data_IF_517123334325
#
_entry.id   IF_517123334325
#
_cell.length_a   1.000
_cell.length_b   1.000
_cell.length_c   1.000
_cell.angle_alpha   90.00
_cell.angle_beta   90.00
_cell.angle_gamma   90.00
#
_symmetry.space_group_name_H-M   'P 1'
#
loop_
_entity.id
_entity.type
_entity.pdbx_description
1 polymer ?
#
# COMPACT_ATOMS: atom_id res chain seq x y z
N UNK A 1 -77.52 37.17 55.81
CA UNK A 1 -78.84 36.05 55.31
C UNK A 1 -78.48 36.86 53.65
N UNK A 2 -78.30 35.92 52.68
CA UNK A 2 -77.11 35.48 51.82
C UNK A 2 -76.73 36.08 50.69
N UNK A 3 -75.85 36.58 49.93
CA UNK A 3 -75.35 36.77 48.34
C UNK A 3 -74.37 36.26 48.23
N UNK A 4 -74.10 35.38 47.27
CA UNK A 4 -72.84 34.48 46.92
C UNK A 4 -71.85 34.46 46.39
N UNK A 5 -70.57 34.48 46.55
CA UNK A 5 -69.34 34.90 45.69
C UNK A 5 -69.51 34.24 44.66
N UNK A 6 -69.12 35.06 43.30
CA UNK A 6 -68.28 34.34 41.98
C UNK A 6 -67.34 35.07 41.95
N UNK A 7 -66.15 34.63 41.89
CA UNK A 7 -65.31 35.01 41.56
C UNK A 7 -64.90 35.24 39.78
N UNK A 8 -64.67 35.94 39.30
CA UNK A 8 -64.71 36.36 37.82
C UNK A 8 -62.72 36.14 37.85
N UNK A 9 -62.46 35.19 36.82
CA UNK A 9 -60.59 34.99 36.51
C UNK A 9 -60.21 36.17 35.51
N UNK A 10 -59.17 36.63 35.97
CA UNK A 10 -57.91 37.85 35.80
C UNK A 10 -57.60 36.21 34.78
N UNK A 11 -56.92 36.75 33.46
CA UNK A 11 -56.16 36.56 32.79
C UNK A 11 -54.76 36.94 32.78
N UNK A 12 -53.59 35.86 33.43
CA UNK A 12 -52.35 36.40 33.07
C UNK A 12 -51.69 36.49 31.55
N UNK A 13 -51.56 37.28 31.43
CA UNK A 13 -50.11 37.02 29.97
C UNK A 13 -49.69 36.22 30.53
N UNK A 14 -48.75 35.26 30.02
CA UNK A 14 -47.48 34.89 29.64
C UNK A 14 -46.78 35.21 28.85
N UNK A 15 -45.27 35.90 29.28
CA UNK A 15 -44.36 36.32 28.58
C UNK A 15 -43.49 34.94 28.41
N UNK A 16 -43.47 34.71 27.10
CA UNK A 16 -42.88 33.59 26.54
C UNK A 16 -41.29 34.39 26.57
N UNK A 17 -40.46 33.71 27.24
CA UNK A 17 -38.65 34.17 27.17
C UNK A 17 -38.03 33.27 26.32
N UNK A 18 -38.18 33.14 24.46
CA UNK A 18 -37.17 32.28 23.77
C UNK A 18 -36.25 32.73 23.76
N UNK A 19 -35.39 31.73 24.67
CA UNK A 19 -34.07 32.08 24.42
C UNK A 19 -33.70 31.17 23.59
N UNK A 20 -32.93 31.91 22.45
CA UNK A 20 -31.88 31.51 21.21
C UNK A 20 -30.89 30.64 22.16
N UNK A 21 -31.29 29.00 21.65
CA UNK A 21 -30.58 27.65 21.65
C UNK A 21 -29.25 28.33 20.61
N UNK A 22 -28.21 29.21 20.67
CA UNK A 22 -26.73 28.70 19.79
C UNK A 22 -26.45 27.40 19.40
N UNK A 23 -26.87 26.74 18.63
CA UNK A 23 -26.53 25.28 18.39
C UNK A 23 -25.03 26.09 17.55
N UNK A 24 -23.95 25.99 18.62
CA UNK A 24 -22.49 25.72 18.19
C UNK A 24 -22.32 24.99 16.89
N UNK A 25 -22.27 25.07 15.96
CA UNK A 25 -21.60 23.73 15.05
C UNK A 25 -20.56 23.71 15.68
N UNK A 26 -19.98 23.30 16.43
CA UNK A 26 -18.59 22.79 16.62
C UNK A 26 -18.17 21.64 15.04
N UNK A 27 -17.26 22.97 14.95
CA UNK A 27 -16.40 21.76 13.62
C UNK A 27 -15.63 20.44 14.29
N UNK A 28 -16.88 19.40 13.99
CA UNK A 28 -15.68 18.79 14.40
C UNK A 28 -13.81 18.36 14.18
N UNK A 29 -13.23 18.63 15.42
CA UNK A 29 -11.66 18.24 14.91
C UNK A 29 -11.64 17.35 14.00
N UNK A 30 -10.47 18.02 13.24
CA UNK A 30 -9.97 17.68 11.83
C UNK A 30 -9.30 16.49 11.82
N UNK A 31 -9.11 16.01 13.11
CA UNK A 31 -8.54 13.64 13.66
C UNK A 31 -9.89 13.01 13.57
N UNK A 32 -10.92 13.80 13.20
CA UNK A 32 -12.34 12.60 13.33
C UNK A 32 -12.32 12.02 11.47
N UNK A 33 -11.64 12.42 10.59
CA UNK A 33 -12.22 12.16 9.16
C UNK A 33 -11.35 11.27 8.83
N UNK A 34 -11.67 9.83 7.84
CA UNK A 34 -10.54 8.95 7.44
C UNK A 34 -10.54 9.33 5.86
N UNK A 35 -9.49 10.45 5.47
CA UNK A 35 -8.97 10.38 4.41
C UNK A 35 -9.35 9.38 3.57
N UNK A 36 -9.55 9.12 2.70
CA UNK A 36 -9.66 7.78 1.41
C UNK A 36 -8.70 8.60 0.37
N UNK A 37 -8.53 7.22 -0.27
CA UNK A 37 -7.94 6.89 -2.05
C UNK A 37 -8.45 5.51 -2.86
N UNK A 38 -8.62 5.99 -4.14
CA UNK A 38 -9.57 4.68 -4.57
C UNK A 38 -8.56 4.86 -6.08
N UNK A 39 -8.68 3.74 -6.64
CA UNK A 39 -8.57 3.95 -8.39
C UNK A 39 -9.50 4.12 -9.35
N UNK A 40 -9.69 4.72 -10.26
CA UNK A 40 -11.33 5.10 -10.80
C UNK A 40 -11.73 3.54 -11.40
N UNK A 41 -13.13 3.24 -11.27
CA UNK A 41 -13.67 2.40 -12.04
C UNK A 41 -13.74 2.89 -13.54
N UNK A 42 -13.70 3.65 -13.74
CA UNK A 42 -13.09 4.43 -15.43
C UNK A 42 -11.85 4.11 -15.59
N UNK A 43 -11.52 4.34 -17.45
CA UNK A 43 -10.12 4.13 -17.50
C UNK A 43 -9.96 4.90 -19.09
N UNK A 44 -9.28 5.43 -19.21
CA UNK A 44 -8.72 6.38 -20.86
C UNK A 44 -7.58 6.57 -20.81
N UNK A 45 -6.95 7.00 -22.09
CA UNK A 45 -5.58 7.25 -22.99
C UNK A 45 -5.23 8.71 -21.96
N UNK A 46 -3.79 8.73 -22.69
CA UNK A 46 -3.27 9.47 -22.12
C UNK A 46 -3.30 11.05 -21.94
N UNK A 47 -4.43 11.27 -23.04
CA UNK A 47 -5.05 12.11 -23.17
C UNK A 47 -6.27 13.07 -22.62
N UNK A 48 -5.88 13.91 -21.79
CA UNK A 48 -7.20 14.31 -20.83
C UNK A 48 -8.33 15.32 -21.39
N UNK A 49 -8.17 15.72 -22.67
CA UNK A 49 -8.46 16.55 -23.63
C UNK A 49 -9.43 15.62 -24.60
N UNK A 50 -9.57 14.46 -24.74
CA UNK A 50 -9.95 13.68 -25.42
C UNK A 50 -11.15 13.25 -24.92
N UNK A 51 -12.04 12.58 -25.82
CA UNK A 51 -13.16 12.06 -25.99
C UNK A 51 -13.29 10.91 -24.50
N UNK A 52 -12.29 10.09 -24.27
CA UNK A 52 -12.18 8.65 -23.50
C UNK A 52 -12.57 9.16 -22.12
N UNK A 53 -12.62 9.86 -21.43
CA UNK A 53 -12.58 10.14 -20.24
C UNK A 53 -14.21 10.92 -19.77
N UNK A 54 -14.78 9.80 -19.09
CA UNK A 54 -15.77 10.01 -18.65
C UNK A 54 -15.96 10.81 -17.74
N UNK A 55 -16.44 12.33 -17.83
CA UNK A 55 -16.73 13.35 -16.43
C UNK A 55 -15.45 14.45 -16.75
N UNK A 56 -14.62 14.01 -17.74
CA UNK A 56 -13.50 15.37 -17.80
C UNK A 56 -13.44 16.51 -18.05
N UNK A 57 -13.10 17.69 -17.30
CA UNK A 57 -13.62 18.89 -17.12
C UNK A 57 -13.17 20.13 -17.05
N UNK A 58 -12.65 21.11 -16.98
CA UNK A 58 -11.65 21.72 -16.57
C UNK A 58 -10.51 22.49 -18.17
N UNK A 59 -9.65 23.32 -17.60
CA UNK A 59 -8.97 24.41 -18.43
C UNK A 59 -7.44 23.72 -18.74
N UNK A 60 -7.42 22.51 -17.46
CA UNK A 60 -5.56 22.19 -17.50
C UNK A 60 -5.98 20.65 -17.64
N UNK A 61 -4.93 19.87 -17.92
CA UNK A 61 -4.99 18.06 -17.35
C UNK A 61 -5.01 17.86 -15.62
N UNK A 62 -4.92 18.70 -15.04
CA UNK A 62 -4.83 18.33 -14.00
C UNK A 62 -6.27 18.56 -13.64
N UNK A 63 -7.12 20.12 -13.70
CA UNK A 63 -8.59 20.14 -13.63
C UNK A 63 -9.42 18.58 -13.94
N UNK A 64 -9.08 18.44 -15.16
CA UNK A 64 -9.42 17.55 -15.72
C UNK A 64 -9.65 15.97 -15.23
N UNK A 65 -8.31 15.45 -14.79
CA UNK A 65 -8.27 14.13 -13.93
C UNK A 65 -8.85 14.45 -12.84
N UNK A 66 -8.69 15.75 -11.81
CA UNK A 66 -9.72 16.00 -11.15
C UNK A 66 -11.24 15.83 -10.98
N UNK A 67 -11.35 16.51 -12.01
CA UNK A 67 -12.80 16.59 -12.01
C UNK A 67 -13.49 14.96 -12.76
N UNK A 68 -12.60 14.23 -12.95
CA UNK A 68 -12.93 12.78 -12.87
C UNK A 68 -12.59 11.74 -11.71
N UNK A 69 -11.85 12.38 -10.97
CA UNK A 69 -12.01 11.98 -9.52
C UNK A 69 -12.87 12.43 -8.81
N UNK A 70 -13.71 13.48 -8.81
CA UNK A 70 -14.80 14.19 -7.99
C UNK A 70 -16.12 13.79 -8.42
N UNK A 71 -16.01 13.08 -9.81
CA UNK A 71 -16.97 12.17 -10.61
C UNK A 71 -17.47 11.15 -10.05
N UNK A 72 -16.22 10.16 -9.96
CA UNK A 72 -15.86 8.54 -9.60
C UNK A 72 -16.16 9.28 -8.21
N UNK A 73 -15.92 9.81 -7.28
CA UNK A 73 -16.04 9.69 -5.98
C UNK A 73 -17.77 9.89 -5.34
N UNK A 74 -18.26 10.65 -6.31
CA UNK A 74 -19.71 10.91 -6.10
C UNK A 74 -20.42 10.07 -6.78
N UNK A 75 -20.64 9.03 -7.70
CA UNK A 75 -20.48 7.93 -8.18
C UNK A 75 -20.90 6.38 -7.25
N UNK A 76 -19.56 6.39 -6.28
CA UNK A 76 -19.15 5.58 -5.09
C UNK A 76 -20.08 6.15 -3.94
N UNK A 77 -20.44 7.10 -4.05
CA UNK A 77 -20.95 8.13 -2.58
C UNK A 77 -20.23 8.23 -1.70
N UNK A 78 -19.18 8.41 -2.32
CA UNK A 78 -17.77 8.80 -1.07
C UNK A 78 -17.80 9.78 -0.33
N UNK A 79 -17.19 10.02 0.89
CA UNK A 79 -17.68 11.44 1.81
C UNK A 79 -16.82 12.37 1.32
N UNK A 80 -17.09 13.57 1.17
CA UNK A 80 -16.47 14.97 0.36
C UNK A 80 -15.96 14.48 -1.31
N UNK A 81 -16.68 14.07 -1.78
CA UNK A 81 -16.49 13.74 -3.15
C UNK A 81 -15.85 14.85 -4.29
N UNK A 82 -16.23 16.52 -3.52
CA UNK A 82 -16.13 17.43 -4.61
C UNK A 82 -14.69 17.93 -4.21
N UNK A 83 -13.65 17.20 -3.36
CA UNK A 83 -12.63 17.59 -3.15
C UNK A 83 -11.70 16.99 -3.39
N UNK A 84 -11.93 15.62 -3.73
CA UNK A 84 -10.87 14.78 -4.77
C UNK A 84 -9.96 15.29 -5.44
N UNK A 85 -8.68 15.07 -5.41
CA UNK A 85 -7.52 15.31 -6.26
C UNK A 85 -7.01 14.19 -6.70
N UNK A 86 -6.81 14.08 -7.90
CA UNK A 86 -5.59 13.36 -8.63
C UNK A 86 -4.50 12.85 -8.25
N UNK A 87 -3.43 11.60 -8.36
CA UNK A 87 -1.71 11.35 -8.13
C UNK A 87 -1.54 11.62 -9.44
N UNK A 88 -0.93 12.66 -9.72
CA UNK A 88 -0.39 12.61 -11.29
C UNK A 88 0.20 13.87 -11.12
N UNK A 89 1.65 13.71 -11.51
CA UNK A 89 2.48 15.21 -12.06
C UNK A 89 2.38 15.20 -13.65
N UNK A 90 2.64 16.31 -13.91
CA UNK A 90 3.18 17.38 -14.70
C UNK A 90 4.38 17.78 -14.69
N UNK A 91 5.30 18.63 -15.98
CA UNK A 91 6.19 19.12 -16.28
C UNK A 91 6.19 20.06 -15.43
N UNK A 92 5.21 20.54 -15.10
CA UNK A 92 5.38 22.15 -13.81
C UNK A 92 4.91 21.80 -12.60
N UNK A 93 3.58 20.30 -12.52
CA UNK A 93 2.83 20.39 -11.00
C UNK A 93 3.80 18.69 -10.88
N UNK A 94 4.25 18.70 -9.33
CA UNK A 94 4.29 17.20 -9.07
C UNK A 94 3.24 16.63 -8.14
N UNK A 95 2.72 15.20 -8.51
CA UNK A 95 1.66 15.04 -7.69
C UNK A 95 1.84 14.93 -6.07
N UNK A 96 2.92 15.08 -5.57
CA UNK A 96 3.08 15.69 -4.06
C UNK A 96 2.74 16.82 -3.34
N UNK A 97 2.77 17.85 -4.51
CA UNK A 97 2.19 19.06 -4.03
C UNK A 97 0.44 19.19 -5.11
N UNK A 98 0.31 18.45 -6.10
CA UNK A 98 -0.87 18.74 -6.40
C UNK A 98 -1.80 18.05 -5.56
N UNK A 99 -2.06 16.75 -4.79
CA UNK A 99 -2.74 16.34 -3.80
C UNK A 99 -2.73 17.00 -2.13
N UNK A 100 -2.09 17.66 -2.28
CA UNK A 100 -2.29 19.02 -1.15
C UNK A 100 -3.10 20.00 -1.72
N UNK A 101 -3.44 20.09 -2.82
CA UNK A 101 -4.11 21.52 -3.04
C UNK A 101 -3.21 22.92 -3.77
N UNK A 102 -2.30 21.93 -4.13
CA UNK A 102 -1.35 23.28 -4.11
C UNK A 102 -0.48 22.30 -5.62
N UNK A 103 0.44 24.10 -6.37
CA UNK A 103 0.92 23.71 -7.74
C UNK A 103 2.49 23.77 -7.47
N UNK A 104 3.01 23.60 -8.32
CA UNK A 104 4.91 23.34 -8.26
C UNK A 104 5.20 22.66 -8.08
N UNK A 105 6.83 22.51 -7.70
CA UNK A 105 7.53 21.52 -7.23
C UNK A 105 7.98 21.24 -6.31
N UNK A 106 8.00 19.30 -5.52
CA UNK A 106 8.36 19.40 -4.50
C UNK A 106 9.62 19.92 -4.16
N UNK A 107 10.62 20.18 -4.42
CA UNK A 107 12.48 20.58 -4.62
C UNK A 107 11.87 21.77 -4.42
N UNK A 108 11.02 23.17 -4.65
CA UNK A 108 10.73 24.56 -4.59
C UNK A 108 9.79 24.61 -3.52
N UNK A 109 9.20 23.60 -2.58
CA UNK A 109 8.43 23.93 -1.39
C UNK A 109 6.62 23.98 -2.01
N UNK A 110 6.95 23.17 -3.30
CA UNK A 110 5.39 23.50 -3.69
C UNK A 110 4.96 25.21 -3.84
N UNK A 111 5.97 25.64 -4.69
CA UNK A 111 5.72 26.97 -5.20
C UNK A 111 5.83 28.39 -4.16
N UNK A 112 5.92 27.46 -2.46
CA UNK A 112 6.23 28.55 -1.50
C UNK A 112 5.20 28.38 -0.85
N UNK A 113 3.60 27.55 -1.11
CA UNK A 113 2.46 27.20 -0.32
C UNK A 113 3.00 26.65 1.14
N UNK A 114 1.57 26.69 2.34
CA UNK A 114 1.64 26.54 3.55
C UNK A 114 1.58 24.82 2.89
N UNK A 115 2.05 23.93 3.17
CA UNK A 115 1.55 22.47 3.07
C UNK A 115 0.84 22.06 4.12
N UNK A 116 -0.55 21.90 4.19
CA UNK A 116 -1.33 21.52 5.11
C UNK A 116 -1.20 20.19 5.40
N UNK A 117 -0.25 19.25 5.08
CA UNK A 117 -0.31 17.76 5.29
C UNK A 117 -1.59 17.59 4.42
N UNK A 118 -1.23 15.68 4.21
CA UNK A 118 -2.04 14.78 3.64
C UNK A 118 -2.03 13.69 3.89
N UNK A 119 -3.11 12.82 4.28
CA UNK A 119 -3.31 11.37 4.98
C UNK A 119 -2.92 11.77 6.56
N UNK A 120 -3.24 10.42 7.32
CA UNK A 120 -3.33 9.10 6.41
C UNK A 120 -4.43 8.60 5.62
N UNK A 121 -3.97 7.73 4.54
CA UNK A 121 -5.28 7.35 3.78
C UNK A 121 -5.28 6.34 4.29
N UNK A 122 -7.22 6.30 3.93
CA UNK A 122 -7.95 4.73 3.62
C UNK A 122 -8.05 4.56 2.61
N UNK A 123 -8.33 3.11 2.14
CA UNK A 123 -9.12 2.76 1.06
C UNK A 123 -10.51 3.43 0.79
N UNK A 124 -11.26 3.35 -0.29
CA UNK A 124 -12.60 3.29 -0.24
C UNK A 124 -13.37 3.45 0.82
N UNK A 125 -13.42 2.26 1.40
CA UNK A 125 -14.12 1.95 2.87
C UNK A 125 -14.00 2.85 3.96
N UNK A 126 -13.51 3.14 3.90
CA UNK A 126 -12.58 4.64 4.86
C UNK A 126 -12.21 3.34 6.31
N UNK A 127 -12.29 2.32 6.54
CA UNK A 127 -12.03 1.94 7.50
C UNK A 127 -10.36 1.05 7.64
N UNK A 128 -10.02 0.45 6.14
CA UNK A 128 -8.90 0.08 6.41
C UNK A 128 -7.82 1.00 5.67
N UNK A 129 -6.80 1.45 6.17
CA UNK A 129 -5.55 1.92 5.78
C UNK A 129 -4.60 1.44 4.67
N UNK A 130 -4.51 2.42 3.81
CA UNK A 130 -3.66 2.32 2.51
C UNK A 130 -2.03 2.28 2.93
N UNK A 131 -2.16 3.91 3.57
CA UNK A 131 -0.93 4.36 3.90
C UNK A 131 -0.89 5.64 4.85
N UNK A 132 0.76 5.99 5.41
CA UNK A 132 0.49 6.73 6.53
C UNK A 132 0.62 8.14 5.66
N UNK A 133 1.00 9.18 6.60
CA UNK A 133 1.06 10.73 6.19
C UNK A 133 1.77 10.41 4.63
N UNK A 134 1.79 11.74 3.72
CA UNK A 134 2.50 11.83 2.59
C UNK A 134 3.75 12.07 2.81
N UNK A 135 4.06 12.66 3.78
CA UNK A 135 5.84 12.85 4.00
C UNK A 135 6.15 11.03 4.44
N UNK A 136 5.58 10.54 5.53
CA UNK A 136 6.24 8.82 5.46
C UNK A 136 5.81 8.17 3.66
N UNK A 137 4.98 8.45 2.90
CA UNK A 137 4.68 7.52 1.86
C UNK A 137 5.74 7.95 0.46
N UNK A 138 6.15 9.49 0.66
CA UNK A 138 7.03 9.76 -0.04
C UNK A 138 8.34 10.05 0.63
N UNK A 139 8.86 9.51 1.63
CA UNK A 139 9.92 9.39 2.67
C UNK A 139 11.36 8.65 1.95
N UNK A 140 12.34 8.41 2.84
CA UNK A 140 13.13 7.66 2.32
C UNK A 140 12.23 6.18 2.64
N UNK A 141 12.13 5.44 3.71
CA UNK A 141 10.87 4.12 3.45
C UNK A 141 10.15 4.16 2.74
N UNK A 142 9.08 5.15 1.73
CA UNK A 142 8.36 5.16 1.46
C UNK A 142 7.33 4.08 1.74
N UNK A 143 6.51 4.40 3.32
CA UNK A 143 5.40 3.84 3.65
C UNK A 143 4.65 3.32 3.46
N UNK A 144 4.09 1.95 2.41
CA UNK A 144 2.74 1.43 2.00
C UNK A 144 2.27 0.47 2.94
N UNK A 145 1.63 0.39 3.43
CA UNK A 145 0.94 -0.65 4.58
C UNK A 145 0.36 -1.65 3.11
N UNK A 146 -0.37 -1.12 1.90
CA UNK A 146 -1.29 -2.22 1.22
C UNK A 146 -1.05 -1.82 -0.43
N UNK A 147 -1.66 -2.66 -1.57
CA UNK A 147 -1.75 -2.03 -2.47
C UNK A 147 -3.20 -0.97 -2.44
N UNK A 148 -3.62 0.14 -2.87
CA UNK A 148 -4.96 0.93 -3.64
C UNK A 148 -5.46 0.26 -5.30
N UNK A 149 -5.88 -1.17 -5.05
CA UNK A 149 -6.32 -1.67 -6.23
C UNK A 149 -7.91 -1.36 -5.89
N UNK A 150 -8.94 -1.26 -4.97
CA UNK A 150 -10.09 -0.97 -5.06
C UNK A 150 -10.82 0.23 -6.17
N UNK A 151 -12.06 0.25 -6.80
CA UNK A 151 -12.36 1.42 -7.05
C UNK A 151 -13.11 2.24 -5.87
N UNK A 152 -14.16 2.91 -6.71
CA UNK A 152 -14.96 4.08 -5.59
C UNK A 152 -16.19 3.14 -5.37
N UNK A 153 -16.57 2.01 -5.73
CA UNK A 153 -17.68 1.41 -5.17
C UNK A 153 -17.26 -0.34 -4.12
N UNK A 154 -16.09 -0.02 -4.39
CA UNK A 154 -15.09 -1.13 -3.84
C UNK A 154 -14.60 -2.49 -4.68
N UNK A 155 -15.09 -2.43 -5.78
CA UNK A 155 -14.83 -3.41 -6.40
C UNK A 155 -13.17 -3.55 -7.12
N UNK A 156 -12.93 -4.85 -7.39
CA UNK A 156 -11.15 -4.70 -7.64
C UNK A 156 -11.29 -4.88 -9.12
N UNK A 157 -10.80 -4.34 -9.79
CA UNK A 157 -10.71 -3.76 -10.77
C UNK A 157 -10.01 -5.10 -11.78
N UNK A 158 -10.40 -5.50 -13.13
CA UNK A 158 -9.67 -6.89 -13.56
C UNK A 158 -8.06 -7.13 -13.45
N UNK A 159 -7.66 -8.24 -13.45
CA UNK A 159 -5.94 -8.16 -13.16
C UNK A 159 -5.19 -7.53 -14.51
N UNK A 160 -4.35 -7.14 -14.71
CA UNK A 160 -3.59 -5.91 -15.16
C UNK A 160 -3.83 -5.24 -15.94
N UNK A 161 -5.44 -4.68 -15.82
CA UNK A 161 -6.53 -3.73 -15.89
C UNK A 161 -6.58 -2.57 -15.11
N UNK A 162 -6.17 -2.98 -13.54
CA UNK A 162 -6.22 -2.14 -12.85
C UNK A 162 -4.83 -0.71 -12.75
N UNK A 163 -4.48 -0.73 -13.97
CA UNK A 163 -3.29 0.01 -13.55
C UNK A 163 -3.54 1.31 -14.00
N UNK A 164 -2.83 2.71 -13.38
CA UNK A 164 -2.97 3.92 -13.43
C UNK A 164 -2.30 4.68 -13.99
N UNK A 165 -2.28 5.86 -14.69
CA UNK A 165 -1.37 6.86 -15.47
C UNK A 165 -0.86 7.65 -13.59
N UNK A 166 0.04 8.72 -13.76
CA UNK A 166 0.78 8.76 -12.85
C UNK A 166 1.57 10.12 -13.14
N UNK A 167 2.62 9.43 -13.93
CA UNK A 167 3.92 10.45 -14.71
C UNK A 167 4.77 11.08 -12.97
N UNK A 168 4.92 9.73 -12.20
CA UNK A 168 5.52 10.61 -10.73
C UNK A 168 6.45 9.28 -10.19
N UNK A 169 7.28 9.92 -9.69
CA UNK A 169 8.79 8.75 -8.84
C UNK A 169 8.14 8.96 -7.79
N UNK A 170 8.44 7.91 -7.03
CA UNK A 170 8.28 7.38 -6.08
C UNK A 170 8.57 8.24 -4.87
N UNK A 171 8.91 9.55 -4.94
CA UNK A 171 9.31 10.40 -4.12
C UNK A 171 8.23 11.69 -4.40
N UNK A 172 7.01 11.52 -5.15
CA UNK A 172 6.41 12.33 -5.59
C UNK A 172 6.29 12.92 -6.57
N UNK A 173 7.63 13.62 -6.99
CA UNK A 173 7.84 14.13 -7.88
C UNK A 173 7.45 13.83 -9.50
N UNK A 174 7.53 14.74 -10.41
CA UNK A 174 7.32 14.43 -11.99
C UNK A 174 8.21 13.07 -11.98
N UNK A 175 8.23 12.44 -13.10
CA UNK A 175 9.08 11.49 -13.69
C UNK A 175 9.44 11.76 -15.07
N UNK A 176 9.11 12.33 -15.53
CA UNK A 176 10.10 12.54 -16.85
C UNK A 176 8.83 12.58 -18.05
N UNK A 177 7.86 11.50 -17.73
CA UNK A 177 6.46 10.89 -18.91
C UNK A 177 5.22 11.15 -18.64
N UNK A 178 4.82 12.01 -19.07
CA UNK A 178 3.64 12.28 -18.94
C UNK A 178 2.93 12.35 -19.97
N UNK A 179 2.91 11.97 -21.14
CA UNK A 179 2.11 12.00 -22.46
C UNK A 179 1.70 13.80 -22.97
N UNK A 180 2.86 13.69 -22.87
CA UNK A 180 3.03 15.38 -23.23
C UNK A 180 2.06 16.51 -22.25
N UNK A 181 2.26 16.30 -20.59
CA UNK A 181 1.78 16.84 -20.01
C UNK A 181 0.13 16.39 -19.80
N UNK A 182 -0.14 15.02 -20.12
CA UNK A 182 -1.53 14.46 -20.75
C UNK A 182 -2.44 15.00 -21.29
N UNK A 183 -2.07 15.58 -23.04
CA UNK A 183 -2.32 16.58 -24.22
C UNK A 183 -2.19 15.45 -24.80
N UNK A 184 -2.06 14.11 -24.97
CA UNK A 184 -1.07 13.30 -26.03
C UNK A 184 -1.64 12.14 -25.92
N UNK A 185 -2.32 11.46 -26.75
CA UNK A 185 -3.11 9.72 -26.93
C UNK A 185 -1.69 9.06 -28.39
N UNK A 186 -0.49 9.45 -28.42
CA UNK A 186 0.02 9.22 -29.44
C UNK A 186 0.83 7.45 -28.98
N UNK A 187 1.13 6.54 -29.60
CA UNK A 187 1.33 5.87 -29.70
C UNK A 187 3.27 5.38 -29.18
N UNK A 188 3.29 6.42 -29.91
CA UNK A 188 5.35 7.03 -29.95
C UNK A 188 5.60 7.53 -28.69
N UNK A 189 4.24 7.71 -27.81
CA UNK A 189 5.03 8.93 -26.73
C UNK A 189 4.31 7.91 -25.49
N UNK A 190 5.52 7.77 -24.11
CA UNK A 190 5.07 7.57 -23.10
C UNK A 190 4.74 7.97 -21.87
N UNK A 191 3.76 7.32 -21.09
CA UNK A 191 3.07 7.77 -19.58
C UNK A 191 4.04 7.08 -18.89
N UNK A 192 4.41 7.38 -17.63
CA UNK A 192 4.80 6.78 -16.25
C UNK A 192 3.29 6.26 -15.63
N UNK A 193 3.36 5.29 -15.35
CA UNK A 193 2.45 4.50 -14.45
C UNK A 193 2.93 3.81 -13.49
N UNK A 194 1.51 4.05 -12.70
CA UNK A 194 1.48 3.03 -11.15
C UNK A 194 1.12 1.95 -11.34
N UNK A 195 1.50 0.50 -10.88
CA UNK A 195 0.76 -0.81 -10.82
C UNK A 195 -0.43 -0.95 -9.67
N UNK A 196 -1.43 -1.23 -9.65
CA UNK A 196 -2.36 -1.20 -8.62
C UNK A 196 -2.34 -2.19 -7.67
N UNK A 197 -1.83 -3.34 -7.18
CA UNK A 197 -1.54 -4.44 -6.82
C UNK A 197 0.10 -4.51 -6.48
N UNK A 198 1.22 -3.43 -6.53
CA UNK A 198 2.07 -3.02 -6.11
C UNK A 198 2.07 -2.07 -4.38
N UNK A 199 2.94 -2.12 -4.01
CA UNK A 199 3.74 -1.84 -2.93
C UNK A 199 4.90 -1.09 -2.91
N UNK A 200 5.19 -0.72 -2.09
CA UNK A 200 6.73 0.11 -2.12
C UNK A 200 7.04 1.21 -3.22
N UNK A 201 7.78 0.86 -4.11
CA UNK A 201 8.19 1.60 -5.32
C UNK A 201 7.23 1.81 -6.56
N UNK A 202 7.03 0.34 -7.04
CA UNK A 202 6.12 0.21 -8.05
C UNK A 202 4.60 0.62 -7.97
N UNK A 203 4.12 1.31 -6.78
CA UNK A 203 2.77 1.91 -6.73
C UNK A 203 2.39 2.48 -7.84
N UNK A 204 3.08 3.73 -7.60
CA UNK A 204 3.54 5.12 -8.89
C UNK A 204 4.31 5.15 -9.30
N UNK A 205 5.39 4.73 -9.60
CA UNK A 205 6.49 4.54 -10.78
C UNK A 205 6.71 3.15 -11.13
N UNK A 206 5.79 2.02 -11.08
CA UNK A 206 5.61 0.78 -11.68
C UNK A 206 6.38 0.96 -13.07
N UNK A 207 6.26 1.26 -14.41
CA UNK A 207 6.47 0.78 -15.67
C UNK A 207 6.45 2.15 -16.19
N UNK A 208 6.31 2.27 -17.37
CA UNK A 208 5.80 3.13 -18.47
C UNK A 208 4.92 2.23 -19.60
N UNK A 209 4.55 3.15 -20.45
CA UNK A 209 3.26 2.54 -21.24
C UNK A 209 2.66 3.84 -22.39
N UNK A 210 2.23 3.04 -23.60
CA UNK A 210 2.06 4.00 -24.61
C UNK A 210 0.89 4.92 -24.12
N UNK A 211 0.83 6.14 -24.63
CA UNK A 211 -0.27 7.23 -24.19
C UNK A 211 -1.54 6.99 -24.93
N UNK A 212 -1.46 5.53 -25.70
CA UNK A 212 -2.61 5.34 -26.67
C UNK A 212 -3.95 4.48 -25.57
N UNK A 213 -2.91 3.95 -24.81
CA UNK A 213 -3.37 2.77 -23.62
C UNK A 213 -4.55 2.83 -23.17
N UNK A 214 -5.86 2.31 -22.34
CA UNK A 214 -6.98 2.84 -21.81
C UNK A 214 -6.43 2.41 -19.89
N UNK A 215 -5.69 3.28 -19.36
CA UNK A 215 -5.38 3.04 -17.67
C UNK A 215 -6.35 4.01 -17.06
N UNK A 216 -6.04 3.64 -15.43
CA UNK A 216 -7.06 4.53 -14.85
C UNK A 216 -6.38 5.58 -14.07
N UNK A 217 -7.24 6.42 -13.06
CA UNK A 217 -6.45 7.25 -12.57
C UNK A 217 -6.50 6.86 -10.90
N UNK A 218 -5.45 7.40 -10.44
CA UNK A 218 -5.38 7.23 -9.08
C UNK A 218 -6.09 8.52 -8.35
N UNK A 219 -7.10 8.42 -7.50
CA UNK A 219 -7.69 9.90 -6.75
C UNK A 219 -7.77 9.83 -5.24
N UNK A 220 -7.06 10.74 -4.75
CA UNK A 220 -6.95 11.13 -3.26
C UNK A 220 -8.13 12.15 -2.37
N UNK A 221 -8.57 11.72 -1.14
CA UNK A 221 -8.83 12.71 -0.86
C UNK A 221 -8.04 14.00 -0.01
N UNK A 222 -7.89 15.71 -0.34
CA UNK A 222 -6.62 15.61 0.17
C UNK A 222 -6.86 16.42 1.78
N UNK A 223 -6.05 16.76 2.58
CA UNK A 223 -5.57 17.34 3.58
C UNK A 223 -5.40 16.32 4.86
N UNK A 224 -5.52 16.73 6.12
CA UNK A 224 -5.09 15.57 7.29
C UNK A 224 -6.01 14.87 7.59
N UNK A 225 -6.03 13.66 8.14
CA UNK A 225 -7.00 12.64 8.27
C UNK A 225 -6.57 12.22 9.48
N UNK A 226 -7.54 11.33 10.26
CA UNK A 226 -7.45 10.81 11.96
C UNK A 226 -6.10 9.77 11.44
N UNK A 227 -5.01 9.76 12.90
CA UNK A 227 -4.36 9.07 12.99
C UNK A 227 -4.75 7.66 13.01
N UNK A 228 -3.50 6.34 12.84
CA UNK A 228 -4.47 5.06 12.45
C UNK A 228 -3.51 4.34 13.20
N UNK A 229 -3.73 3.33 13.91
CA UNK A 229 -3.24 2.77 14.68
C UNK A 229 -3.68 1.01 14.16
N UNK A 230 -2.82 -0.18 13.73
CA UNK A 230 -2.67 -1.27 13.79
C UNK A 230 -3.10 -1.89 15.34
N UNK A 231 -3.70 -2.44 15.91
CA UNK A 231 -3.98 -3.81 16.68
C UNK A 231 -3.22 -4.59 16.59
N UNK A 232 -2.25 -5.00 17.19
CA UNK A 232 -1.32 -6.64 17.11
C UNK A 232 -3.03 -7.52 16.99
N UNK A 233 -2.58 -8.52 16.39
CA UNK A 233 -3.49 -10.03 16.40
C UNK A 233 -2.53 -11.17 16.11
N UNK A 234 -2.95 -12.03 16.75
CA UNK A 234 -2.14 -13.35 17.10
C UNK A 234 -1.69 -13.53 15.27
N UNK A 235 -0.74 -14.31 14.93
CA UNK A 235 -0.27 -15.12 13.98
C UNK A 235 1.11 -14.82 13.83
N UNK A 236 1.07 -16.35 12.79
CA UNK A 236 3.09 -16.41 12.02
C UNK A 236 3.30 -15.09 11.65
N UNK A 237 4.51 -14.54 12.18
CA UNK A 237 5.51 -13.85 11.23
C UNK A 237 6.08 -14.00 10.26
N UNK A 238 5.80 -13.29 9.47
CA UNK A 238 6.57 -13.35 7.35
C UNK A 238 7.15 -12.35 7.83
N UNK A 239 8.47 -12.10 7.18
CA UNK A 239 9.10 -11.23 6.92
C UNK A 239 9.80 -11.01 5.31
N UNK A 240 10.17 -10.68 4.56
CA UNK A 240 11.70 -10.60 3.55
C UNK A 240 12.63 -10.29 3.76
N UNK A 241 14.02 -10.97 3.54
CA UNK A 241 15.22 -10.33 4.29
C UNK A 241 15.47 -9.40 4.15
N UNK A 242 15.93 -8.09 5.33
CA UNK A 242 16.57 -7.06 4.79
C UNK A 242 18.16 -7.33 4.03
N UNK A 243 18.54 -8.80 3.97
CA UNK A 243 19.84 -8.42 3.65
C UNK A 243 19.50 -9.26 1.81
N UNK A 244 20.28 -9.34 0.84
CA UNK A 244 20.08 -10.06 -0.27
C UNK A 244 21.41 -10.52 -0.79
N UNK A 245 21.32 -11.45 -1.68
CA UNK A 245 22.58 -12.41 -1.81
C UNK A 245 22.01 -12.70 -3.38
N UNK A 246 23.02 -13.88 -4.02
CA UNK A 246 22.80 -14.80 -5.08
C UNK A 246 21.78 -15.84 -4.79
N UNK A 247 21.96 -17.10 -5.62
CA UNK A 247 21.41 -18.34 -6.02
C UNK A 247 21.93 -19.07 -5.09
N UNK A 248 23.00 -19.04 -4.50
CA UNK A 248 23.85 -19.90 -3.60
C UNK A 248 23.58 -19.90 -2.42
N UNK A 249 22.78 -20.03 -1.47
CA UNK A 249 22.51 -19.25 -0.34
C UNK A 249 23.33 -19.99 0.90
N UNK A 250 24.68 -21.18 0.07
CA UNK A 250 25.19 -20.64 1.24
C UNK A 250 26.42 -19.84 1.58
N UNK A 251 26.40 -19.07 0.30
CA UNK A 251 27.70 -18.09 0.39
C UNK A 251 27.21 -16.42 1.02
N UNK A 252 25.88 -16.65 1.58
CA UNK A 252 25.37 -15.86 2.19
C UNK A 252 26.06 -15.41 3.88
N UNK A 253 26.46 -14.65 4.53
CA UNK A 253 27.14 -14.22 5.61
C UNK A 253 25.79 -15.07 6.80
N UNK A 254 24.86 -14.80 6.78
CA UNK A 254 23.79 -15.26 7.39
C UNK A 254 23.50 -17.12 7.70
N UNK A 255 23.97 -17.51 6.82
CA UNK A 255 24.02 -19.35 6.31
C UNK A 255 24.97 -19.99 7.40
N UNK A 256 26.46 -19.24 8.11
CA UNK A 256 26.80 -20.27 8.53
C UNK A 256 27.66 -21.07 7.31
N UNK A 257 27.65 -22.37 7.80
CA UNK A 257 28.07 -23.49 7.14
C UNK A 257 27.03 -24.32 6.58
N UNK A 258 25.94 -23.78 6.42
CA UNK A 258 24.88 -24.66 6.00
C UNK A 258 24.59 -24.17 4.35
N UNK A 259 24.04 -25.26 3.43
CA UNK A 259 23.75 -25.20 2.12
C UNK A 259 22.27 -25.24 1.67
N UNK A 260 22.26 -25.10 0.51
CA UNK A 260 20.56 -25.30 -0.26
C UNK A 260 19.38 -24.47 1.00
N UNK A 261 18.66 -25.75 0.72
CA UNK A 261 17.29 -25.16 1.70
C UNK A 261 17.54 -24.79 2.90
N UNK A 262 18.77 -25.55 3.88
CA UNK A 262 19.31 -25.62 5.64
C UNK A 262 20.30 -23.96 5.45
N UNK A 263 20.69 -23.90 4.39
CA UNK A 263 21.07 -22.39 4.25
C UNK A 263 19.92 -21.29 4.30
N UNK A 264 19.01 -21.15 3.32
CA UNK A 264 17.93 -19.93 3.89
C UNK A 264 17.45 -20.30 4.76
N UNK A 265 16.88 -21.42 5.87
CA UNK A 265 16.58 -21.57 7.08
C UNK A 265 17.63 -20.80 8.13
N UNK A 266 18.78 -21.11 7.70
CA UNK A 266 19.64 -20.48 8.27
C UNK A 266 19.59 -18.93 8.41
N UNK A 267 19.66 -18.36 7.55
CA UNK A 267 19.20 -17.21 7.14
C UNK A 267 18.45 -16.68 7.58
N UNK A 268 17.32 -17.11 7.56
CA UNK A 268 16.02 -16.68 8.38
C UNK A 268 16.19 -17.04 9.83
N UNK A 269 16.39 -17.61 10.14
CA UNK A 269 16.54 -17.37 11.98
C UNK A 269 17.38 -16.73 12.02
N UNK A 270 18.40 -16.39 11.68
CA UNK A 270 19.91 -15.82 11.97
C UNK A 270 19.26 -14.47 12.49
N UNK A 271 18.69 -14.03 10.96
CA UNK A 271 18.07 -12.81 10.77
C UNK A 271 16.84 -11.98 11.90
N UNK A 272 16.22 -13.42 12.09
CA UNK A 272 15.14 -12.92 12.91
C UNK A 272 15.62 -12.62 14.74
N UNK A 273 16.74 -13.77 14.58
CA UNK A 273 17.43 -13.74 16.02
C UNK A 273 18.32 -12.10 16.18
N UNK A 274 18.88 -11.66 15.28
CA UNK A 274 19.63 -10.42 15.38
C UNK A 274 18.61 -9.71 15.52
N UNK A 275 17.28 -9.70 14.41
CA UNK A 275 16.19 -8.20 14.89
C UNK A 275 14.97 -9.46 16.14
N UNK A 276 15.70 -9.57 17.04
CA UNK A 276 14.87 -9.69 18.25
C UNK A 276 13.74 -10.12 18.01
N UNK A 277 12.80 -11.01 16.76
CA UNK A 277 12.05 -11.62 16.54
C UNK A 277 11.56 -12.82 18.55
N UNK A 278 10.56 -13.53 18.80
CA UNK A 278 9.94 -14.20 18.77
C UNK A 278 9.66 -15.47 17.98
N UNK A 279 10.72 -16.64 18.94
CA UNK A 279 11.21 -17.87 18.80
C UNK A 279 11.53 -17.85 17.20
N UNK A 280 13.19 -17.21 17.07
CA UNK A 280 13.28 -17.13 16.13
C UNK A 280 14.04 -18.40 15.48
N UNK A 281 14.22 -19.37 16.51
CA UNK A 281 14.13 -21.26 15.76
C UNK A 281 13.15 -21.52 15.01
N UNK A 282 11.89 -20.87 14.97
CA UNK A 282 10.80 -21.50 14.33
C UNK A 282 11.26 -20.91 12.78
N UNK A 283 11.96 -20.27 12.59
CA UNK A 283 11.23 -19.70 11.14
C UNK A 283 12.18 -20.32 9.82
N UNK A 284 11.26 -20.71 8.98
CA UNK A 284 12.13 -21.29 7.30
C UNK A 284 11.71 -20.82 6.60
N UNK A 285 12.69 -20.58 5.55
CA UNK A 285 12.47 -20.09 4.44
C UNK A 285 11.68 -20.78 3.25
N UNK A 286 10.75 -19.59 2.67
CA UNK A 286 9.51 -20.16 1.75
C UNK A 286 10.94 -20.61 0.31
N UNK A 287 11.36 -21.61 0.37
CA UNK A 287 11.94 -21.88 -0.60
C UNK A 287 11.70 -23.52 -1.00
N UNK A 288 11.48 -24.11 -2.19
CA UNK A 288 11.40 -25.05 -2.76
C UNK A 288 12.41 -25.94 -3.45
N UNK A 289 12.75 -26.95 -3.50
CA UNK A 289 14.01 -27.63 -4.21
C UNK A 289 13.31 -28.78 -5.13
N UNK A 290 14.42 -29.69 -5.57
CA UNK A 290 14.01 -30.83 -6.28
C UNK A 290 13.71 -32.03 -5.34
N UNK A 291 13.50 -31.85 -4.30
CA UNK A 291 13.35 -33.14 -2.70
C UNK A 291 12.06 -32.36 -2.34
N UNK A 292 11.98 -31.23 -1.71
CA UNK A 292 11.00 -30.53 -1.31
C UNK A 292 10.62 -29.76 -1.10
N UNK A 293 8.94 -29.15 -1.18
CA UNK A 293 8.24 -28.00 -1.69
C UNK A 293 7.88 -27.17 -0.46
N UNK A 294 7.92 -25.54 -0.49
CA UNK A 294 7.62 -25.05 0.37
C UNK A 294 6.68 -24.87 0.86
N UNK A 295 5.40 -25.28 0.66
CA UNK A 295 4.49 -25.75 1.47
C UNK A 295 4.52 -27.18 2.65
N UNK A 296 5.14 -27.77 2.39
CA UNK A 296 5.55 -28.56 3.31
C UNK A 296 6.29 -28.52 4.21
N UNK A 297 7.32 -27.26 3.87
CA UNK A 297 8.36 -26.87 5.18
C UNK A 297 7.18 -25.69 6.26
N UNK A 298 6.48 -25.62 5.68
CA UNK A 298 5.25 -23.98 6.32
C UNK A 298 4.18 -24.86 6.84
N UNK A 299 4.31 -25.28 8.34
CA UNK A 299 3.64 -26.40 8.76
C UNK A 299 2.91 -26.08 9.58
N UNK A 300 2.76 -25.06 10.30
CA UNK A 300 1.74 -23.89 11.32
C UNK A 300 0.15 -23.40 10.75
N UNK A 301 -0.97 -24.07 11.43
CA UNK A 301 -2.47 -23.67 11.03
C UNK A 301 -2.26 -22.47 11.48
N UNK A 302 -2.41 -21.55 10.89
CA UNK A 302 -2.59 -20.26 11.65
C UNK A 302 -2.81 -19.02 10.36
N UNK A 303 -2.81 -17.90 11.07
CA UNK A 303 -3.11 -16.86 10.25
C UNK A 303 -1.41 -16.39 10.25
N UNK A 304 -0.90 -15.86 8.92
CA UNK A 304 0.06 -15.17 8.42
C UNK A 304 0.03 -13.92 8.55
N UNK A 305 1.20 -13.34 9.19
CA UNK A 305 1.33 -11.73 9.20
C UNK A 305 2.28 -11.33 9.18
N UNK A 306 2.72 -9.52 8.48
CA UNK A 306 3.97 -9.28 8.17
C UNK A 306 4.06 -8.62 10.08
N UNK A 307 5.22 -7.63 10.00
CA UNK A 307 5.77 -7.57 11.51
C UNK A 307 5.49 -5.86 11.74
N UNK A 308 4.65 -5.36 10.63
CA UNK A 308 4.10 -3.92 10.81
C UNK A 308 2.21 -4.61 11.06
N UNK A 309 2.51 -5.88 10.99
CA UNK A 309 0.72 -6.12 11.03
C UNK A 309 -0.20 -6.67 10.61
N UNK A 310 0.04 -6.64 9.00
CA UNK A 310 -0.76 -6.48 7.75
C UNK A 310 -0.71 -7.92 7.82
N UNK A 311 -2.42 -8.38 7.36
CA UNK A 311 -2.31 -10.18 6.72
C UNK A 311 -1.70 -10.11 5.85
N UNK A 312 -1.28 -11.67 5.69
CA UNK A 312 -0.92 -12.02 4.55
C UNK A 312 -1.61 -13.31 4.01
N UNK A 313 -1.84 -13.92 4.89
CA UNK A 313 -3.30 -15.04 4.81
C UNK A 313 -4.00 -15.14 6.17
N UNK A 314 -4.76 -15.66 5.93
CA UNK A 314 -6.06 -15.95 7.26
C UNK A 314 -6.11 -17.17 7.66
N UNK A 315 -5.48 -18.39 6.74
CA UNK A 315 -5.11 -19.62 7.26
C UNK A 315 -3.82 -19.99 6.18
N UNK A 316 -3.23 -21.24 6.73
CA UNK A 316 -2.29 -22.34 5.69
C UNK A 316 -3.02 -22.25 4.33
N UNK A 317 -4.56 -22.89 4.13
CA UNK A 317 -4.87 -22.70 2.83
C UNK A 317 -4.87 -21.66 2.25
N UNK A 318 -5.63 -20.15 2.70
CA UNK A 318 -5.32 -18.98 2.11
C UNK A 318 -3.84 -18.62 1.77
N UNK A 319 -2.91 -19.28 2.57
CA UNK A 319 -1.73 -19.12 1.85
C UNK A 319 -1.30 -19.69 0.44
N UNK A 320 -1.81 -20.94 0.18
CA UNK A 320 -1.52 -21.99 -0.95
C UNK A 320 -2.44 -21.92 -1.87
N UNK A 321 -3.54 -20.99 -1.81
CA UNK A 321 -4.23 -20.40 -3.16
C UNK A 321 -3.18 -19.72 -3.99
N UNK A 322 -2.09 -19.31 -4.11
CA UNK A 322 -1.40 -18.09 -4.55
C UNK A 322 -1.67 -16.94 -4.41
N UNK A 323 -2.62 -16.36 -3.37
CA UNK A 323 -2.97 -15.07 -2.87
C UNK A 323 -2.61 -14.58 -1.98
N UNK A 324 -1.54 -13.67 -1.68
CA UNK A 324 -1.41 -12.90 -0.45
C UNK A 324 -2.28 -11.96 -0.31
N UNK A 325 -3.00 -11.58 0.48
CA UNK A 325 -3.86 -10.54 0.62
C UNK A 325 -2.84 -9.29 0.74
N UNK A 326 -1.89 -9.17 1.34
CA UNK A 326 -0.89 -7.83 1.12
C UNK A 326 0.21 -8.44 0.92
N UNK A 327 1.41 -7.29 0.42
CA UNK A 327 2.73 -7.69 -0.55
C UNK A 327 3.37 -7.92 0.77
N UNK A 328 4.79 -8.55 0.45
CA UNK A 328 5.43 -9.23 1.24
C UNK A 328 6.75 -8.39 1.51
N UNK A 329 6.83 -7.06 1.57
CA UNK A 329 7.75 -5.93 1.59
C UNK A 329 8.40 -5.23 2.81
N UNK A 330 7.82 -6.27 3.48
CA UNK A 330 8.47 -5.93 4.85
C UNK A 330 9.63 -6.18 5.97
N UNK A 331 10.59 -6.61 6.05
CA UNK A 331 11.36 -6.91 6.39
C UNK A 331 11.96 -6.82 8.27
N UNK A 332 12.58 -8.14 8.79
CA UNK A 332 12.61 -8.69 10.12
C UNK A 332 13.02 -7.31 10.94
N UNK A 333 13.07 -6.12 10.71
CA UNK A 333 13.32 -5.16 11.10
C UNK A 333 12.14 -4.21 11.39
N UNK A 334 10.99 -4.21 10.44
CA UNK A 334 9.59 -3.69 10.07
C UNK A 334 9.96 -2.39 9.27
N UNK A 335 11.20 -2.38 8.68
CA UNK A 335 11.81 -1.59 7.11
C UNK A 335 10.54 -2.27 6.15
N UNK A 336 10.14 -0.95 5.41
CA UNK A 336 9.60 -1.52 4.27
C UNK A 336 10.67 -1.44 3.14
N UNK A 337 11.18 -2.33 2.40
CA UNK A 337 11.83 -2.61 0.97
C UNK A 337 11.21 -1.93 -0.20
N UNK A 338 11.73 -0.96 -0.17
CA UNK A 338 11.42 -0.10 -1.16
C UNK A 338 11.70 -0.21 -2.76
N UNK A 339 13.23 -1.13 -2.75
CA UNK A 339 13.00 -1.60 -3.75
C UNK A 339 13.08 -2.97 -4.29
N UNK A 340 12.28 -3.14 -5.96
CA UNK A 340 11.76 -4.27 -6.08
C UNK A 340 12.83 -5.12 -6.31
N UNK A 341 13.96 -5.37 -5.47
CA UNK A 341 15.13 -6.57 -5.92
C UNK A 341 14.57 -8.45 -5.79
N UNK A 342 13.24 -8.36 -6.08
CA UNK A 342 13.05 -9.91 -6.21
C UNK A 342 13.00 -10.88 -5.41
N UNK A 343 12.36 -12.04 -5.24
CA UNK A 343 12.40 -12.80 -3.68
C UNK A 343 12.40 -14.22 -4.39
N UNK A 344 13.71 -14.81 -3.69
CA UNK A 344 13.89 -16.29 -4.23
C UNK A 344 13.09 -17.15 -3.51
N UNK A 345 12.58 -17.87 -4.97
CA UNK A 345 11.77 -18.90 -4.14
C UNK A 345 11.75 -20.71 -4.46
N UNK A 346 11.45 -20.76 -6.57
CA UNK A 346 11.68 -21.84 -6.81
C UNK A 346 10.47 -22.72 -6.74
N UNK A 347 9.20 -22.03 -6.30
CA UNK A 347 7.87 -22.60 -6.15
C UNK A 347 6.91 -22.43 -6.91
N UNK A 348 5.82 -22.79 -7.18
CA UNK A 348 4.59 -22.12 -8.17
C UNK A 348 3.76 -21.80 -7.10
N UNK A 349 2.46 -21.53 -7.57
CA UNK A 349 1.49 -20.69 -7.07
C UNK A 349 1.03 -21.90 -5.71
N UNK A 350 0.85 -22.79 -5.68
CA UNK A 350 -0.16 -24.13 -4.94
C UNK A 350 1.30 -24.30 -4.08
N UNK A 351 2.51 -24.13 -3.80
CA UNK A 351 3.37 -24.32 -3.09
C UNK A 351 4.42 -25.66 -3.14
N UNK A 352 4.29 -25.68 -4.46
CA UNK A 352 5.01 -26.94 -4.90
C UNK A 352 6.51 -26.47 -5.70
N UNK A 353 7.21 -27.50 -5.73
CA UNK A 353 8.76 -26.99 -6.42
C UNK A 353 8.34 -27.07 -7.92
N UNK A 354 9.21 -25.88 -8.47
CA UNK A 354 9.64 -25.35 -9.87
C UNK A 354 10.78 -26.10 -10.53
N UNK A 355 10.61 -26.27 -11.56
CA UNK A 355 12.11 -26.97 -11.79
C UNK A 355 13.79 -26.26 -11.92
N UNK A 356 13.00 -24.67 -11.31
CA UNK A 356 14.29 -23.82 -11.71
C UNK A 356 14.41 -23.29 -10.24
N UNK A 357 15.08 -23.85 -9.14
CA UNK A 357 15.70 -23.48 -7.78
C UNK A 357 16.95 -23.48 -7.52
N UNK A 358 18.24 -22.86 -8.60
CA UNK A 358 19.29 -22.67 -8.63
C UNK A 358 20.05 -23.88 -8.16
N UNK A 359 19.69 -24.96 -9.09
CA UNK A 359 20.86 -25.82 -8.22
C UNK A 359 20.09 -26.44 -7.03
N UNK A 360 18.85 -26.42 -6.54
CA UNK A 360 18.93 -26.35 -4.87
C UNK A 360 19.63 -25.75 -4.24
N UNK A 361 19.70 -24.09 -4.67
CA UNK A 361 20.30 -23.13 -3.90
C UNK A 361 21.84 -23.41 -3.50
N UNK A 362 22.67 -23.86 -4.81
CA UNK A 362 24.03 -24.17 -4.35
C UNK A 362 24.90 -23.38 -5.59
N UNK A 363 23.87 -22.51 -6.38
CA UNK A 363 24.87 -22.10 -7.53
C UNK A 363 24.13 -20.46 -8.11
N UNK A 364 25.59 -19.90 -8.10
CA UNK A 364 24.92 -18.20 -8.65
C UNK A 364 25.21 -18.16 -9.77
N UNK A 365 25.78 -18.93 -10.79
CA UNK A 365 26.15 -19.20 -12.02
C UNK A 365 24.91 -18.88 -13.40
N UNK A 366 25.19 -17.78 -13.98
CA UNK A 366 24.75 -17.41 -14.87
C UNK A 366 23.52 -17.87 -15.90
N UNK A 367 23.91 -19.00 -16.27
CA UNK A 367 23.30 -19.91 -17.02
C UNK A 367 22.23 -21.03 -16.58
N UNK A 368 22.04 -21.04 -15.03
CA UNK A 368 21.32 -21.71 -14.00
C UNK A 368 19.95 -20.18 -14.22
N UNK A 369 18.77 -21.25 -13.59
CA UNK A 369 17.54 -20.13 -13.64
C UNK A 369 17.29 -20.66 -12.18
N UNK A 370 16.55 -19.27 -12.04
CA UNK A 370 15.65 -19.55 -10.65
C UNK A 370 13.69 -18.95 -10.76
N UNK A 371 13.32 -19.77 -10.48
CA UNK A 371 11.93 -18.80 -10.00
C UNK A 371 11.77 -18.05 -9.26
N UNK A 372 11.43 -16.63 -9.35
CA UNK A 372 11.65 -15.65 -8.10
C UNK A 372 9.91 -15.08 -7.94
N UNK A 373 9.86 -14.52 -7.24
CA UNK A 373 8.50 -14.18 -6.45
C UNK A 373 8.82 -12.36 -6.26
N UNK A 374 8.02 -11.28 -6.47
CA UNK A 374 7.66 -10.14 -6.30
C UNK A 374 7.41 -9.66 -5.01
N UNK A 375 8.16 -9.29 -4.08
CA UNK A 375 7.70 -8.93 -2.48
C UNK A 375 6.78 -7.58 -2.33
N UNK A 376 6.64 -7.09 -3.37
CA UNK A 376 5.95 -5.63 -3.51
C UNK A 376 4.46 -5.74 -4.34
N UNK A 377 3.75 -7.13 -4.66
CA UNK A 377 3.10 -7.61 -4.89
C UNK A 377 2.11 -8.00 -3.76
N UNK A 378 0.61 -7.32 -4.17
CA UNK A 378 -0.36 -7.76 -3.66
C UNK A 378 -1.52 -8.88 -4.39
N UNK A 379 -2.35 -9.61 -4.44
CA UNK A 379 -3.29 -10.20 -4.54
C UNK A 379 -3.24 -10.92 -5.82
N UNK A 380 -2.15 -11.31 -6.33
CA UNK A 380 -1.51 -12.04 -7.72
C UNK A 380 -0.06 -13.07 -6.67
N UNK A 381 -0.19 -14.36 -7.64
CA UNK A 381 0.62 -15.41 -7.39
C UNK A 381 2.12 -15.06 -7.70
N UNK A 382 2.52 -14.01 -8.13
CA UNK A 382 3.40 -13.17 -8.40
C UNK A 382 4.44 -12.95 -7.31
N UNK A 383 3.84 -12.63 -6.46
CA UNK A 383 4.55 -12.77 -5.18
C UNK A 383 5.67 -14.19 -4.78
N UNK A 384 4.99 -15.23 -5.38
CA UNK A 384 5.31 -16.25 -5.20
C UNK A 384 6.98 -16.51 -6.83
N UNK A 385 5.90 -16.35 -8.15
CA UNK A 385 6.60 -16.72 -9.11
C UNK A 385 6.20 -15.82 -10.37
N UNK A 386 7.03 -14.61 -9.90
CA UNK A 386 6.54 -13.71 -10.84
C UNK A 386 7.45 -13.76 -12.13
N UNK A 387 8.59 -13.62 -11.73
CA UNK A 387 9.64 -14.21 -12.97
C UNK A 387 10.92 -15.21 -12.66
N UNK A 388 11.07 -15.36 -14.05
CA UNK A 388 12.18 -16.70 -14.27
C UNK A 388 13.26 -15.92 -14.44
N UNK A 389 14.53 -16.29 -13.97
CA UNK A 389 15.88 -15.06 -14.32
C UNK A 389 17.05 -15.88 -13.62
N UNK A 390 18.45 -15.68 -14.07
CA UNK A 390 19.37 -16.44 -13.48
C UNK A 390 19.64 -15.91 -11.82
N UNK A 391 20.27 -16.86 -11.69
CA UNK A 391 21.00 -17.49 -10.11
C UNK A 391 21.90 -16.24 -9.99
N UNK A 392 22.49 -15.60 -10.46
CA UNK A 392 23.52 -14.64 -10.28
C UNK A 392 23.24 -13.12 -9.98
N UNK A 393 21.88 -13.02 -9.97
CA UNK A 393 20.78 -12.09 -9.22
C UNK A 393 21.05 -11.87 -8.13
N UNK A 394 21.54 -10.52 -7.47
CA UNK A 394 20.98 -10.52 -6.05
C UNK A 394 19.61 -10.28 -5.87
N UNK A 395 19.07 -11.16 -4.66
CA UNK A 395 17.50 -11.36 -4.60
C UNK A 395 17.64 -11.07 -2.90
N UNK A 396 15.93 -11.19 -2.71
CA UNK A 396 15.92 -11.45 -0.79
C UNK A 396 15.12 -12.66 -0.46
N UNK A 397 14.58 -13.41 0.08
CA UNK A 397 13.85 -14.70 0.88
C UNK A 397 13.29 -14.53 1.49
N UNK A 398 11.74 -14.84 1.68
CA UNK A 398 10.85 -14.51 2.45
C UNK A 398 11.38 -16.28 3.31
N UNK A 399 10.74 -15.29 5.09
CA UNK A 399 10.91 -16.18 6.43
C UNK A 399 9.28 -15.93 6.90
N UNK A 400 9.38 -17.55 7.15
CA UNK A 400 7.75 -17.51 7.69
C UNK A 400 8.07 -18.75 8.98
N UNK A 401 7.40 -18.26 10.26
CA UNK A 401 7.47 -18.70 11.37
C UNK A 401 6.16 -19.85 11.36
N UNK A 402 7.07 -20.92 11.79
CA UNK A 402 6.36 -22.10 11.97
C UNK A 402 5.50 -22.52 14.13
N UNK A 403 5.51 -20.85 14.33
CA UNK A 403 5.16 -21.00 15.37
C UNK A 403 3.68 -19.78 15.50
N UNK A 404 2.91 -19.85 16.48
CA UNK A 404 1.71 -18.66 16.73
C UNK A 404 2.55 -17.96 17.59
N UNK A 405 2.56 -16.48 17.07
CA UNK A 405 3.17 -15.24 17.98
C UNK A 405 2.00 -14.83 18.71
N UNK A 406 1.47 -14.83 20.02
CA UNK A 406 -0.18 -14.17 20.22
C UNK A 406 0.54 -12.94 21.10
N UNK A 407 1.60 -12.37 21.41
CA UNK A 407 1.91 -11.13 21.35
C UNK A 407 3.32 -10.68 21.19
N UNK A 408 3.56 -9.63 20.50
CA UNK A 408 4.79 -8.59 20.66
C UNK A 408 5.25 -7.36 20.43
N UNK A 409 5.79 -6.47 21.57
CA UNK A 409 5.55 -5.31 21.34
C UNK A 409 6.47 -4.66 21.15
N UNK A 410 7.62 -5.66 20.58
CA UNK A 410 9.27 -5.37 20.23
C UNK A 410 9.84 -4.74 21.59
N UNK A 411 9.82 -4.48 22.66
CA UNK A 411 10.01 -3.74 23.55
C UNK A 411 11.50 -4.30 24.83
N UNK A 412 11.99 -5.51 24.24
CA UNK A 412 13.24 -6.20 24.35
C UNK A 412 14.49 -5.10 23.65
N UNK A 413 14.45 -4.78 22.82
CA UNK A 413 15.15 -3.84 22.33
C UNK A 413 15.23 -2.54 22.82
N UNK A 414 14.48 -1.80 23.32
CA UNK A 414 14.93 -0.68 24.66
C UNK A 414 14.30 0.20 22.91
N UNK A 415 14.25 -0.13 22.22
CA UNK A 415 14.09 1.39 20.76
C UNK A 415 12.33 1.78 20.96
N UNK A 416 12.34 2.96 21.33
CA UNK A 416 10.78 3.74 21.80
C UNK A 416 10.69 4.37 20.02
N UNK A 417 11.80 4.01 19.09
CA UNK A 417 11.34 4.42 17.69
C UNK A 417 9.76 4.10 17.47
N UNK A 418 9.21 3.08 17.16
CA UNK A 418 8.27 2.25 17.07
C UNK A 418 6.68 2.62 17.88
N UNK A 419 7.25 3.63 18.61
CA UNK A 419 6.27 4.28 19.96
C UNK A 419 6.08 5.77 20.07
N UNK A 420 6.79 6.19 19.19
CA UNK A 420 7.10 8.07 18.88
C UNK A 420 5.89 8.33 18.25
N UNK A 421 5.46 7.73 17.33
CA UNK A 421 4.11 8.13 16.63
C UNK A 421 2.77 7.72 17.20
N UNK A 422 3.07 7.09 18.34
CA UNK A 422 1.56 5.83 18.92
C UNK A 422 1.32 6.41 20.50
N UNK A 423 1.28 8.08 21.31
CA UNK A 423 0.87 8.22 22.30
C UNK A 423 0.47 9.93 21.93
N UNK A 424 -0.44 10.23 22.61
CA UNK A 424 -1.55 11.44 21.94
C UNK A 424 -0.38 12.87 22.53
#
# INVERSE_FOLDING_TARGET
MPQSLILRARSRALVLCVIPVLASLAAAPASAVNRRAFVTSVAGNGNLFSGSWPGASGATSLDRADSICRARATAGGLPNATTYLVWLSTSSTDAYCHVQGLTGKKATGCGGGAQPGAGPWYIQNGITPFSPSLAELTGPDKVIYRAVLMDEFGDEPAYEVGDYWTGTTADGEYDGESCLDWTSSNVAEWGARGHAQSSAYGWTSGASFNCDSPLRLLCFEPGASAPFHLGWSPGALVFVTSQTGQGDLGAWPQAGDATGLAAGDAICRNLAAAAHLPAPESFVAWLSDSTEDARDRVTVEASFRRLDHYPIANSRADLLDGFATNSLHVDEHGSHAVIPMGVQTGTFADGTATLDHCDGWTTNVAPFKGTFGSQSYARSHRWIEGLLNTCNNTRRIYCFANVVTVFWDGFENGSAGRWSSAVP
#
